data_IF_240859430377
#
_entry.id   IF_240859430377
#
_cell.length_a   1.000
_cell.length_b   1.000
_cell.length_c   1.000
_cell.angle_alpha   90.00
_cell.angle_beta   90.00
_cell.angle_gamma   90.00
#
_symmetry.space_group_name_H-M   'P 1'
#
loop_
_entity.id
_entity.type
_entity.pdbx_description
1 polymer ?
#
# COMPACT_ATOMS: atom_id res chain seq x y z
N UNK A 1 3.32 17.84 -5.74
CA UNK A 1 2.73 16.65 -4.18
C UNK A 1 2.73 15.33 -4.55
N UNK A 2 2.88 14.14 -3.91
CA UNK A 2 2.00 13.17 -4.31
C UNK A 2 0.69 12.93 -4.28
N UNK A 3 0.08 12.65 -4.98
CA UNK A 3 -1.29 12.22 -4.96
C UNK A 3 -1.92 11.26 -3.88
N UNK A 4 -3.04 10.88 -3.24
CA UNK A 4 -3.42 10.15 -1.99
C UNK A 4 -3.69 8.54 -2.96
N UNK A 5 -3.80 8.47 -3.98
CA UNK A 5 -3.97 7.29 -5.05
C UNK A 5 -2.58 6.73 -5.19
N UNK A 6 -1.68 7.65 -5.58
CA UNK A 6 -0.27 7.21 -5.73
C UNK A 6 0.43 7.00 -4.50
N UNK A 7 0.24 7.42 -3.26
CA UNK A 7 1.00 7.03 -2.15
C UNK A 7 0.32 5.10 -1.85
N UNK A 8 -1.51 5.41 -1.93
CA UNK A 8 -2.00 3.73 -1.88
C UNK A 8 -0.93 2.55 -2.31
N UNK A 9 -0.98 3.52 -4.04
CA UNK A 9 -0.64 2.16 -4.67
C UNK A 9 0.66 1.90 -4.12
N UNK A 10 2.19 3.02 -4.00
CA UNK A 10 3.39 2.48 -3.53
C UNK A 10 3.29 2.21 -2.17
N UNK A 11 2.73 2.16 -1.34
CA UNK A 11 2.48 1.40 -0.26
C UNK A 11 1.80 -0.07 -0.18
N UNK A 12 0.72 -0.39 -1.19
CA UNK A 12 0.28 -1.77 -1.30
C UNK A 12 1.86 -2.85 -1.99
N UNK A 13 2.57 -1.99 -3.06
CA UNK A 13 3.63 -2.66 -3.65
C UNK A 13 4.75 -2.65 -3.07
N UNK A 14 5.03 -1.82 -1.87
CA UNK A 14 6.33 -2.33 -1.01
C UNK A 14 5.80 -2.97 -0.56
N UNK A 15 4.74 -3.32 -0.28
CA UNK A 15 4.46 -4.62 1.08
C UNK A 15 4.68 -5.98 0.31
N UNK A 16 4.35 -5.86 -1.44
CA UNK A 16 4.37 -6.94 -2.19
C UNK A 16 6.12 -7.52 -2.66
N UNK A 17 6.63 -6.13 -2.86
CA UNK A 17 7.69 -6.25 -2.91
C UNK A 17 8.79 -6.86 -1.29
N UNK A 18 8.29 -6.69 -0.23
CA UNK A 18 9.11 -6.72 1.20
C UNK A 18 8.32 -8.63 1.20
N UNK A 19 7.50 -8.88 0.74
CA UNK A 19 7.05 -10.45 1.20
C UNK A 19 7.61 -10.89 -0.24
N UNK A 20 7.90 -10.77 -1.18
CA UNK A 20 9.33 -11.30 -2.36
C UNK A 20 10.37 -11.36 -1.90
N UNK A 21 11.15 -10.06 -1.57
CA UNK A 21 12.32 -10.19 -0.28
C UNK A 21 12.66 -10.96 0.97
N UNK A 22 11.26 -11.60 1.42
CA UNK A 22 11.15 -12.31 2.78
C UNK A 22 11.48 -13.61 2.22
N UNK A 23 11.25 -14.15 0.99
CA UNK A 23 11.18 -15.45 0.09
C UNK A 23 11.86 -15.65 -0.42
N UNK A 24 12.72 -14.65 -1.34
CA UNK A 24 14.03 -14.92 -1.97
C UNK A 24 15.24 -15.72 -1.61
N UNK A 25 15.26 -16.49 -1.98
CA UNK A 25 16.79 -17.74 -1.47
C UNK A 25 17.98 -17.61 -1.72
N UNK A 26 17.86 -16.31 -3.04
CA UNK A 26 18.88 -15.60 -3.45
C UNK A 26 19.56 -14.50 -2.57
N UNK A 27 18.88 -14.06 -1.29
CA UNK A 27 19.08 -13.17 -0.69
C UNK A 27 20.29 -13.42 0.50
N UNK A 28 20.77 -12.94 1.06
CA UNK A 28 21.40 -13.11 2.31
C UNK A 28 20.53 -12.73 3.57
N UNK A 29 20.39 -13.81 4.78
CA UNK A 29 19.40 -14.17 5.71
C UNK A 29 19.26 -12.54 6.58
N UNK A 30 19.82 -11.82 6.41
CA UNK A 30 20.02 -10.48 7.18
C UNK A 30 19.05 -9.85 6.55
N UNK A 31 19.01 -9.47 5.00
CA UNK A 31 18.23 -8.91 4.54
C UNK A 31 16.75 -9.46 4.37
N UNK A 32 16.45 -10.64 4.28
CA UNK A 32 15.14 -11.43 4.36
C UNK A 32 14.30 -11.38 6.07
N UNK A 33 15.55 -11.35 7.24
CA UNK A 33 14.85 -11.34 8.56
C UNK A 33 14.06 -9.85 8.46
N UNK A 34 15.12 -8.38 8.02
CA UNK A 34 14.43 -7.72 7.78
C UNK A 34 13.49 -7.28 7.20
N UNK A 35 12.81 -7.82 6.07
CA UNK A 35 11.76 -7.94 5.68
C UNK A 35 10.27 -8.33 5.82
N UNK A 36 10.85 -9.26 7.04
CA UNK A 36 9.90 -10.30 7.73
C UNK A 36 9.82 -9.57 8.94
N UNK A 37 10.49 -8.45 9.67
CA UNK A 37 10.49 -7.51 10.69
C UNK A 37 9.58 -6.25 9.85
N UNK A 38 9.58 -6.01 9.37
CA UNK A 38 9.07 -4.69 8.64
C UNK A 38 7.26 -5.28 7.93
N UNK A 39 6.89 -6.39 7.53
CA UNK A 39 6.14 -7.06 6.99
C UNK A 39 5.04 -7.20 8.36
N UNK A 40 5.81 -6.87 9.74
CA UNK A 40 4.95 -7.06 10.80
C UNK A 40 4.20 -5.81 11.48
N UNK A 41 4.50 -4.81 10.93
CA UNK A 41 4.19 -3.66 11.42
C UNK A 41 4.07 -2.74 10.11
N UNK A 42 4.01 -3.53 8.62
CA UNK A 42 3.82 -2.39 7.20
C UNK A 42 2.47 -2.98 7.07
N UNK A 43 1.36 -1.90 6.62
CA UNK A 43 -0.04 -2.18 6.49
C UNK A 43 0.02 -3.31 5.28
N UNK A 44 -1.51 -4.06 5.47
CA UNK A 44 -1.60 -4.65 4.13
C UNK A 44 -2.95 -4.31 3.28
N UNK A 45 -2.87 -4.50 2.13
CA UNK A 45 -3.96 -3.61 1.00
C UNK A 45 -5.09 -3.51 1.49
N UNK A 46 -5.96 -4.55 2.72
CA UNK A 46 -7.23 -3.90 3.05
C UNK A 46 -7.09 -3.17 3.89
N UNK A 47 -6.11 -2.95 4.81
CA UNK A 47 -5.95 -1.69 5.93
C UNK A 47 -5.57 -0.40 5.11
N UNK A 48 -4.79 -0.50 4.22
CA UNK A 48 -4.51 0.82 3.34
C UNK A 48 -6.19 1.47 2.81
N UNK A 49 -6.68 0.28 2.22
CA UNK A 49 -8.05 0.83 1.50
C UNK A 49 -9.28 1.38 2.36
N UNK A 50 -9.10 0.58 3.96
CA UNK A 50 -9.83 0.96 4.94
C UNK A 50 -9.68 2.71 5.51
N UNK A 51 -8.74 2.49 5.33
CA UNK A 51 -8.05 4.28 6.01
C UNK A 51 -8.21 5.06 5.24
N UNK A 52 -8.25 4.66 3.98
CA UNK A 52 -8.34 5.80 3.08
C UNK A 52 -10.40 5.75 3.09
N UNK A 53 -11.07 5.25 3.10
CA UNK A 53 -12.51 5.04 3.03
C UNK A 53 -13.11 5.93 4.34
N UNK A 54 -12.31 5.87 5.68
CA UNK A 54 -12.38 6.60 7.01
C UNK A 54 -11.92 8.27 6.81
N UNK A 55 -10.82 8.29 5.72
CA UNK A 55 -10.39 9.73 5.77
C UNK A 55 -11.03 10.24 4.95
N UNK A 56 -11.59 9.66 3.97
CA UNK A 56 -13.16 10.24 2.66
C UNK A 56 -14.24 10.43 3.45
N UNK A 57 -14.48 9.59 4.54
CA UNK A 57 -16.00 10.12 4.94
C UNK A 57 -15.45 11.38 6.16
N UNK A 58 -14.40 11.36 6.89
CA UNK A 58 -14.38 12.45 7.30
C UNK A 58 -13.19 13.60 7.05
N UNK A 59 -13.66 13.50 5.62
CA UNK A 59 -12.79 14.99 4.85
C UNK A 59 -13.40 15.99 5.03
N UNK A 60 -14.85 16.07 5.05
CA UNK A 60 -15.76 17.08 5.59
C UNK A 60 -15.91 18.18 7.14
N UNK A 61 -14.73 16.57 7.99
CA UNK A 61 -14.63 17.17 9.61
C UNK A 61 -13.31 17.55 9.64
N UNK A 62 -12.24 16.99 8.78
CA UNK A 62 -11.09 17.43 9.60
C UNK A 62 -10.24 18.19 7.82
N UNK A 63 -9.64 19.28 8.45
CA UNK A 63 -8.81 19.73 7.38
C UNK A 63 -7.18 19.40 6.88
N UNK A 64 -7.27 18.02 7.06
CA UNK A 64 -6.36 17.55 7.07
C UNK A 64 -6.08 16.71 5.12
N UNK A 65 -5.07 16.63 4.52
CA UNK A 65 -5.12 15.99 2.94
C UNK A 65 -5.83 14.87 3.70
N UNK A 66 -6.47 14.06 2.30
CA UNK A 66 -6.20 12.32 2.85
C UNK A 66 -5.21 11.60 1.94
N UNK A 67 -4.30 11.12 3.42
CA UNK A 67 -3.24 10.07 3.25
C UNK A 67 -3.54 9.05 1.96
N UNK A 68 -4.40 8.54 2.55
CA UNK A 68 -4.58 7.04 1.74
C UNK A 68 -5.80 7.37 0.91
N UNK A 69 -6.60 6.84 -0.58
CA UNK A 69 -7.36 7.27 -1.39
C UNK A 69 -8.17 5.61 -1.25
N UNK A 70 -9.25 5.08 -1.25
CA UNK A 70 -9.97 3.97 -1.28
C UNK A 70 -10.16 3.48 -2.45
N UNK A 71 -10.28 4.60 -4.00
CA UNK A 71 -10.34 4.63 -5.16
C UNK A 71 -9.36 4.02 -5.76
N UNK A 72 -8.33 3.55 -5.44
CA UNK A 72 -6.98 2.76 -5.74
C UNK A 72 -7.65 1.42 -5.89
N UNK A 73 -8.10 0.77 -5.17
CA UNK A 73 -9.00 -0.32 -4.70
C UNK A 73 -9.52 -0.93 -6.14
N UNK A 74 -10.25 0.16 -7.51
CA UNK A 74 -10.69 -0.27 -8.73
C UNK A 74 -9.39 -0.40 -9.50
N UNK A 75 -8.32 0.77 -9.74
CA UNK A 75 -6.88 0.52 -10.23
C UNK A 75 -6.55 -1.26 -10.37
N UNK A 76 -6.09 -1.56 -9.23
CA UNK A 76 -6.15 -2.70 -9.17
C UNK A 76 -6.67 -3.76 -9.79
N UNK A 77 -7.33 -3.93 -9.80
CA UNK A 77 -8.89 -4.35 -10.68
C UNK A 77 -8.92 -4.31 -12.14
N UNK A 78 -8.32 -3.20 -12.74
CA UNK A 78 -8.32 -2.47 -13.98
C UNK A 78 -7.24 -2.36 -15.08
N UNK A 79 -6.07 -3.12 -14.50
CA UNK A 79 -5.05 -2.83 -15.66
C UNK A 79 -5.03 -3.81 -16.44
N UNK A 80 -5.56 -4.66 -17.53
CA UNK A 80 -5.30 -4.90 -18.79
C UNK A 80 -6.73 -4.80 -19.64
N UNK A 81 -7.11 -3.43 -20.14
CA UNK A 81 -7.43 -3.40 -21.50
C UNK A 81 -7.12 -2.33 -22.12
N UNK A 82 -5.79 -2.01 -23.07
CA UNK A 82 -5.29 -0.92 -23.84
C UNK A 82 -6.39 -1.45 -25.44
N UNK A 83 -6.97 -0.42 -25.96
CA UNK A 83 -5.68 0.34 -26.63
C UNK A 83 -5.29 1.92 -27.11
#
# INVERSE_FOLDING_TARGET
MTMPHERTRVAIHTRDFLVELSRSVELPEDVRSSAKHLLRHYPNATEVFLAGKGEELLASTICWSNVFSSAAEYLFQGDYCQP
#
